data_IF_542838128171
#
_entry.id   IF_542838128171
#
_cell.length_a   1.000
_cell.length_b   1.000
_cell.length_c   1.000
_cell.angle_alpha   90.00
_cell.angle_beta   90.00
_cell.angle_gamma   90.00
#
_symmetry.space_group_name_H-M   'P 1'
#
loop_
_entity.id
_entity.type
_entity.pdbx_description
1 polymer ?
#
# COMPACT_ATOMS: atom_id res chain seq x y z
N UNK A 1 19.66 -17.48 -48.68
CA UNK A 1 19.01 -15.84 -48.51
C UNK A 1 18.46 -16.14 -47.03
N UNK A 2 19.48 -15.03 -46.32
CA UNK A 2 19.28 -15.45 -44.22
C UNK A 2 19.04 -13.71 -44.36
N UNK A 3 17.78 -13.54 -43.59
CA UNK A 3 17.25 -12.66 -43.55
C UNK A 3 17.84 -11.87 -41.91
N UNK A 4 18.74 -10.73 -42.29
CA UNK A 4 19.51 -10.47 -40.73
C UNK A 4 18.10 -9.48 -40.12
N UNK A 5 18.11 -10.02 -39.07
CA UNK A 5 16.98 -9.26 -38.40
C UNK A 5 17.90 -8.22 -37.83
N UNK A 6 16.81 -6.87 -37.47
CA UNK A 6 17.87 -5.70 -37.31
C UNK A 6 17.87 -5.00 -35.97
N UNK A 7 19.14 -5.59 -35.87
CA UNK A 7 19.74 -5.04 -34.03
C UNK A 7 19.16 -3.28 -34.03
N UNK A 8 18.22 -3.70 -33.18
CA UNK A 8 17.56 -2.45 -32.96
C UNK A 8 18.87 -0.93 -32.05
N UNK A 9 18.27 -0.39 -32.74
CA UNK A 9 19.57 0.79 -32.31
C UNK A 9 19.38 1.58 -30.85
N UNK A 10 20.20 1.75 -30.50
CA UNK A 10 20.28 2.57 -29.01
C UNK A 10 19.61 3.67 -28.84
N UNK A 11 18.94 4.59 -29.82
CA UNK A 11 17.91 5.38 -30.34
C UNK A 11 16.86 4.65 -29.79
N UNK A 12 16.64 3.77 -30.53
CA UNK A 12 15.24 2.62 -30.47
C UNK A 12 14.96 2.42 -29.16
N UNK A 13 16.07 1.77 -28.00
CA UNK A 13 15.98 1.55 -27.07
C UNK A 13 15.46 2.47 -26.13
N UNK A 14 16.40 3.53 -26.26
CA UNK A 14 16.31 4.87 -25.35
C UNK A 14 14.94 5.51 -25.67
N UNK A 15 14.23 5.76 -26.83
CA UNK A 15 12.96 6.46 -27.14
C UNK A 15 11.89 5.19 -26.73
N UNK A 16 11.88 3.83 -26.65
CA UNK A 16 11.23 2.83 -25.78
C UNK A 16 11.16 2.70 -24.63
N UNK A 17 12.33 2.91 -24.09
CA UNK A 17 12.58 3.66 -22.41
C UNK A 17 11.34 5.00 -21.78
N UNK A 18 11.63 5.74 -23.02
CA UNK A 18 10.63 6.72 -22.31
C UNK A 18 9.51 6.64 -22.73
N UNK A 19 8.96 6.21 -23.81
CA UNK A 19 7.57 5.46 -24.19
C UNK A 19 7.39 4.79 -22.63
N UNK A 20 7.61 3.90 -22.37
CA UNK A 20 7.89 3.28 -20.68
C UNK A 20 7.48 4.15 -19.63
N UNK A 21 8.58 5.22 -19.47
CA UNK A 21 8.34 6.52 -18.61
C UNK A 21 7.04 6.86 -18.64
N UNK A 22 6.13 7.32 -19.69
CA UNK A 22 5.34 8.28 -20.39
C UNK A 22 4.33 7.43 -19.84
N UNK A 23 4.12 6.60 -20.38
CA UNK A 23 3.07 5.01 -19.79
C UNK A 23 3.08 4.93 -18.34
N UNK A 24 4.23 5.18 -17.71
CA UNK A 24 4.76 4.78 -16.15
C UNK A 24 3.88 5.90 -15.38
N UNK A 25 3.48 7.33 -16.54
CA UNK A 25 3.09 8.34 -15.81
C UNK A 25 0.92 8.13 -15.77
N UNK A 26 0.98 7.34 -16.38
CA UNK A 26 -0.83 7.26 -16.45
C UNK A 26 -1.24 6.38 -15.17
N UNK A 27 -0.31 5.41 -14.60
CA UNK A 27 -0.24 4.35 -13.79
C UNK A 27 -0.69 5.27 -12.10
N UNK A 28 -1.85 4.89 -11.60
CA UNK A 28 -1.95 5.58 -10.48
C UNK A 28 -1.99 4.63 -9.46
N UNK A 29 -0.94 4.63 -8.80
CA UNK A 29 -0.83 4.09 -7.04
C UNK A 29 -1.28 4.48 -6.20
N UNK A 30 -1.81 3.57 -5.03
CA UNK A 30 -2.36 4.26 -4.25
C UNK A 30 -2.15 3.53 -2.87
N UNK A 31 -1.46 3.88 -1.94
CA UNK A 31 -1.14 3.13 -0.50
C UNK A 31 -2.60 3.44 0.32
N UNK A 32 -2.88 2.50 0.72
CA UNK A 32 -3.98 2.85 1.70
C UNK A 32 -3.52 2.01 3.12
N UNK A 33 -3.24 3.13 4.09
CA UNK A 33 -2.24 2.34 4.93
C UNK A 33 -3.50 3.18 6.56
N UNK A 34 -3.16 2.41 7.61
CA UNK A 34 -3.61 2.85 8.80
C UNK A 34 -3.37 1.53 9.60
N UNK A 35 -3.96 1.95 11.09
CA UNK A 35 -3.77 0.79 11.88
C UNK A 35 -4.28 -0.44 11.79
N UNK A 36 -4.17 -1.99 12.57
CA UNK A 36 -5.41 -2.59 11.98
C UNK A 36 -6.44 -2.54 12.62
N UNK A 37 -7.53 -3.17 12.21
CA UNK A 37 -9.06 -3.00 12.66
C UNK A 37 -10.03 -1.40 12.12
N UNK A 38 -9.16 -0.63 11.57
CA UNK A 38 -9.58 0.75 11.40
C UNK A 38 -10.81 0.60 10.04
N UNK A 39 -10.60 -0.53 9.20
CA UNK A 39 -11.30 -0.91 7.75
C UNK A 39 -11.02 -1.18 6.56
N UNK A 40 -9.35 -1.49 6.53
CA UNK A 40 -8.35 -1.49 5.52
C UNK A 40 -9.37 -2.55 4.85
N UNK A 41 -9.34 -3.77 4.90
CA UNK A 41 -9.59 -5.03 4.44
C UNK A 41 -11.54 -4.47 4.05
N UNK A 42 -12.09 -4.03 4.75
CA UNK A 42 -13.52 -3.66 4.03
C UNK A 42 -13.34 -2.76 2.73
N UNK A 43 -12.58 -1.62 2.79
CA UNK A 43 -12.42 -0.84 1.77
C UNK A 43 -11.79 -1.28 0.40
N UNK A 44 -11.44 -2.58 0.47
CA UNK A 44 -10.39 -3.09 -0.61
C UNK A 44 -11.13 -4.30 -1.54
N UNK A 45 -12.03 -5.12 -0.09
CA UNK A 45 -13.51 -5.99 -0.92
C UNK A 45 -14.39 -4.69 -1.40
N UNK A 46 -14.17 -3.87 -1.25
CA UNK A 46 -15.72 -2.83 -1.84
C UNK A 46 -15.08 -2.45 -3.34
N UNK A 47 -13.85 -1.89 -3.19
CA UNK A 47 -13.00 -1.42 -4.57
C UNK A 47 -12.83 -2.62 -5.63
N UNK A 48 -12.32 -4.40 -5.00
CA UNK A 48 -12.44 -5.53 -6.21
C UNK A 48 -13.82 -5.27 -6.59
N UNK A 49 -15.09 -5.30 -5.77
CA UNK A 49 -16.46 -5.70 -6.07
C UNK A 49 -16.49 -4.46 -7.59
N UNK A 50 -15.99 -3.32 -7.20
CA UNK A 50 -16.08 -2.44 -8.10
C UNK A 50 -15.50 -2.39 -9.65
N UNK A 51 -14.26 -3.59 -9.52
CA UNK A 51 -13.53 -3.28 -10.44
C UNK A 51 -12.22 -3.04 -10.58
N UNK A 52 -11.69 -2.15 -9.39
CA UNK A 52 -10.38 -1.75 -9.50
C UNK A 52 -9.36 -3.09 -8.97
N UNK A 53 -8.59 -2.75 -9.39
CA UNK A 53 -7.03 -4.02 -9.08
C UNK A 53 -6.45 -3.33 -7.68
N UNK A 54 -7.11 -3.86 -6.95
CA UNK A 54 -6.54 -3.68 -5.30
C UNK A 54 -6.11 -4.88 -4.70
N UNK A 55 -5.12 -4.76 -3.67
CA UNK A 55 -4.68 -6.10 -3.05
C UNK A 55 -4.22 -5.66 -1.37
N UNK A 56 -4.22 -6.44 -1.02
CA UNK A 56 -4.18 -6.64 0.62
C UNK A 56 -2.87 -6.88 0.50
N UNK A 57 -1.92 -6.45 1.41
CA UNK A 57 -0.18 -6.49 1.72
C UNK A 57 -0.18 -7.37 3.69
N UNK A 58 -1.15 -6.78 4.12
CA UNK A 58 -1.15 -7.56 5.39
C UNK A 58 -1.69 -9.05 5.74
N UNK A 59 -1.29 -9.88 4.58
CA UNK A 59 -1.10 -11.21 4.57
C UNK A 59 0.19 -11.95 4.88
N UNK A 60 0.74 -13.24 4.73
CA UNK A 60 1.90 -13.70 5.00
C UNK A 60 2.46 -14.18 3.43
N UNK A 61 1.85 -14.10 2.49
CA UNK A 61 2.16 -14.21 1.22
C UNK A 61 2.81 -12.70 0.58
N UNK A 62 2.10 -11.48 1.56
CA UNK A 62 3.38 -10.04 1.17
C UNK A 62 4.15 -9.89 2.08
N UNK A 63 3.88 -10.59 3.50
CA UNK A 63 4.14 -9.88 4.42
C UNK A 63 4.97 -11.12 5.39
N UNK A 64 6.03 -10.59 6.27
CA UNK A 64 6.53 -11.33 7.25
C UNK A 64 7.33 -11.02 8.38
N UNK A 65 6.91 -11.92 9.69
CA UNK A 65 7.72 -11.26 10.76
C UNK A 65 9.28 -11.81 11.16
N UNK A 66 9.88 -10.32 10.94
CA UNK A 66 11.50 -10.58 10.68
C UNK A 66 11.91 -10.05 12.36
N UNK A 67 13.18 -10.16 12.47
CA UNK A 67 13.54 -9.79 13.76
C UNK A 67 13.35 -8.29 14.28
N UNK A 68 12.64 -8.38 15.12
CA UNK A 68 13.01 -6.18 15.35
C UNK A 68 13.80 -5.99 15.80
N UNK A 69 14.00 -4.66 15.49
CA UNK A 69 15.47 -3.56 15.98
C UNK A 69 15.64 -3.57 17.47
N UNK A 70 14.83 -3.26 17.85
CA UNK A 70 14.99 -3.29 19.46
C UNK A 70 14.49 -4.00 20.64
N UNK A 71 13.96 -5.60 19.90
CA UNK A 71 14.26 -7.13 20.41
C UNK A 71 12.85 -7.03 21.09
N UNK A 72 11.59 -6.23 20.95
CA UNK A 72 10.63 -6.10 21.86
C UNK A 72 9.22 -6.10 21.11
N UNK A 73 9.17 -5.70 19.96
CA UNK A 73 8.57 -5.89 18.45
C UNK A 73 7.25 -5.55 19.03
N UNK A 74 6.16 -4.95 18.23
CA UNK A 74 4.84 -4.25 18.03
C UNK A 74 3.81 -4.98 18.81
N UNK A 75 3.85 -6.39 18.51
CA UNK A 75 3.02 -7.39 19.01
C UNK A 75 3.53 -8.43 20.04
N UNK A 76 2.73 -8.39 21.00
CA UNK A 76 2.66 -9.14 22.34
C UNK A 76 2.44 -10.58 21.75
N UNK A 77 1.52 -11.29 20.78
CA UNK A 77 1.28 -12.25 20.27
C UNK A 77 2.95 -12.92 19.73
N UNK A 78 3.90 -12.14 18.92
CA UNK A 78 5.10 -12.20 18.15
C UNK A 78 6.24 -11.56 18.91
N UNK A 79 6.62 -11.76 20.33
CA UNK A 79 7.89 -11.26 21.04
C UNK A 79 8.51 -10.96 20.19
N UNK A 80 9.65 -9.56 20.28
CA UNK A 80 10.88 -9.60 18.92
C UNK A 80 10.72 -9.46 17.71
N UNK A 81 9.33 -9.87 17.24
CA UNK A 81 9.66 -9.65 16.00
C UNK A 81 8.90 -8.71 15.56
N UNK A 82 8.44 -7.85 14.04
CA UNK A 82 7.95 -6.87 13.84
C UNK A 82 7.49 -7.38 11.97
N UNK A 83 6.25 -6.84 12.02
CA UNK A 83 5.83 -7.49 10.80
C UNK A 83 6.04 -6.33 9.74
N UNK A 84 6.66 -6.96 8.65
CA UNK A 84 7.60 -6.10 7.85
C UNK A 84 6.95 -6.94 6.22
N UNK A 85 7.08 -5.68 5.06
CA UNK A 85 6.52 -6.28 3.72
C UNK A 85 7.66 -6.85 3.38
N UNK A 86 7.21 -8.10 2.51
CA UNK A 86 8.38 -8.36 1.62
C UNK A 86 9.05 -7.84 0.14
N UNK A 87 10.18 -7.23 0.66
CA UNK A 87 10.55 -6.44 -0.20
C UNK A 87 10.84 -6.44 -1.76
N UNK A 88 10.95 -7.41 -2.10
CA UNK A 88 10.68 -7.89 -3.49
C UNK A 88 9.81 -7.59 -3.58
N UNK A 89 8.43 -8.26 -3.31
CA UNK A 89 7.27 -8.64 -3.42
C UNK A 89 6.72 -7.00 -3.92
N UNK A 90 7.20 -6.67 -2.74
CA UNK A 90 6.17 -5.04 -3.21
C UNK A 90 6.86 -4.35 -4.14
N UNK A 91 8.02 -4.54 -4.71
CA UNK A 91 8.76 -3.99 -5.77
C UNK A 91 8.21 -4.51 -6.94
N UNK A 92 8.10 -5.85 -6.93
CA UNK A 92 7.48 -6.12 -7.97
C UNK A 92 5.61 -5.49 -8.31
N UNK A 93 5.05 -5.12 -7.95
CA UNK A 93 3.85 -4.29 -7.59
C UNK A 93 4.25 -2.90 -8.55
N UNK A 94 5.39 -2.31 -8.76
CA UNK A 94 6.04 -1.37 -9.33
C UNK A 94 5.71 -1.84 -10.88
N UNK A 95 5.86 -2.87 -11.71
CA UNK A 95 5.87 -3.74 -12.91
C UNK A 95 4.13 -4.02 -13.10
N UNK A 96 3.25 -3.64 -12.56
CA UNK A 96 2.08 -4.02 -13.19
C UNK A 96 1.70 -2.63 -13.97
N UNK A 97 0.99 -3.74 -14.98
CA UNK A 97 0.08 -2.54 -16.21
C UNK A 97 -1.24 -2.67 -15.76
N UNK A 98 -1.64 -1.90 -14.94
CA UNK A 98 -3.02 -1.05 -14.42
C UNK A 98 -3.12 -0.01 -14.28
N UNK A 99 -4.11 0.39 -14.97
CA UNK A 99 -4.58 2.19 -14.67
C UNK A 99 -4.26 2.39 -13.41
N UNK A 100 -5.36 1.80 -12.78
CA UNK A 100 -5.39 2.09 -10.72
C UNK A 100 -4.46 1.11 -10.29
N UNK A 101 -3.93 1.03 -9.67
CA UNK A 101 -3.64 0.14 -8.71
C UNK A 101 -3.61 0.66 -7.30
N UNK A 102 -4.43 0.02 -6.15
CA UNK A 102 -4.82 -0.17 -5.12
C UNK A 102 -3.83 -0.86 -3.99
N UNK A 103 -3.42 -0.52 -2.95
CA UNK A 103 -2.21 -1.00 -2.06
C UNK A 103 -3.08 -1.40 -0.55
N UNK A 104 -3.34 -2.13 0.05
CA UNK A 104 -3.58 -1.93 1.30
C UNK A 104 -2.66 -2.63 2.01
N UNK A 105 -2.13 -2.35 3.51
CA UNK A 105 -1.32 -2.89 4.44
C UNK A 105 -0.44 -1.52 5.26
N UNK A 106 0.03 -2.41 6.55
CA UNK A 106 0.78 -1.40 7.30
C UNK A 106 1.65 -2.25 8.36
N UNK A 107 3.04 -1.97 7.43
CA UNK A 107 4.38 -2.20 8.16
C UNK A 107 5.28 -1.65 8.21
N UNK A 108 6.17 -1.84 9.04
CA UNK A 108 7.38 -1.23 9.97
C UNK A 108 8.17 -0.87 8.67
N UNK A 109 8.43 -1.28 7.89
CA UNK A 109 9.24 -1.04 6.31
C UNK A 109 8.55 -0.50 5.44
N UNK A 110 6.97 0.15 5.67
CA UNK A 110 6.12 0.19 4.53
C UNK A 110 6.94 1.85 3.99
N UNK A 111 7.53 2.79 4.89
CA UNK A 111 8.42 3.96 4.24
C UNK A 111 9.47 3.92 2.93
N UNK A 112 9.77 2.60 3.56
CA UNK A 112 10.78 2.18 1.80
C UNK A 112 10.33 2.75 0.34
N UNK A 113 8.80 2.60 0.85
CA UNK A 113 8.21 1.71 -0.43
C UNK A 113 6.94 3.40 -0.85
N UNK A 114 7.08 4.11 -0.25
CA UNK A 114 6.35 5.91 -0.50
C UNK A 114 6.73 6.04 -1.97
N UNK A 115 7.94 6.18 -2.53
CA UNK A 115 7.76 6.75 -3.59
C UNK A 115 7.42 5.58 -4.95
N UNK A 116 7.18 4.64 -4.67
CA UNK A 116 6.19 3.63 -5.62
C UNK A 116 5.02 4.19 -5.63
N UNK A 117 4.08 4.85 -4.69
CA UNK A 117 3.03 5.50 -4.99
C UNK A 117 2.82 6.71 -4.74
N UNK A 118 2.05 7.15 -5.89
CA UNK A 118 2.27 8.48 -6.20
C UNK A 118 0.81 8.89 -4.85
N UNK A 119 0.21 8.34 -4.14
CA UNK A 119 -0.69 8.58 -3.33
C UNK A 119 -0.88 7.79 -1.86
N UNK A 120 -0.74 8.35 -0.80
CA UNK A 120 -0.65 7.83 0.56
C UNK A 120 -2.41 8.07 1.43
N UNK A 121 -2.84 7.48 1.12
CA UNK A 121 -4.21 7.29 2.08
C UNK A 121 -4.08 6.87 3.25
N UNK A 122 -4.00 7.46 4.53
CA UNK A 122 -4.20 7.07 6.07
C UNK A 122 -5.18 6.94 6.54
N UNK A 123 -6.05 5.26 6.73
CA UNK A 123 -7.86 5.81 7.59
C UNK A 123 -6.95 5.41 8.69
N UNK A 124 -8.16 6.22 9.42
CA UNK A 124 -8.20 6.43 10.89
C UNK A 124 -9.79 6.22 11.19
N UNK A 125 -9.71 5.93 12.41
CA UNK A 125 -10.87 5.94 13.24
C UNK A 125 -11.34 6.43 14.48
N UNK A 126 -12.00 6.75 15.30
CA UNK A 126 -12.25 7.52 16.31
C UNK A 126 -11.66 6.51 17.38
N UNK A 127 -11.14 7.14 18.56
CA UNK A 127 -10.56 6.19 19.42
C UNK A 127 -11.80 5.07 20.09
N UNK A 128 -12.92 6.08 20.51
CA UNK A 128 -13.93 5.22 21.02
C UNK A 128 -14.21 4.21 20.09
N UNK A 129 -14.46 4.28 18.75
CA UNK A 129 -14.91 3.15 17.59
C UNK A 129 -13.58 1.98 17.52
N UNK A 130 -11.97 2.56 17.93
CA UNK A 130 -11.54 1.13 18.25
C UNK A 130 -11.77 0.50 19.28
N UNK A 131 -11.91 1.23 20.09
CA UNK A 131 -12.18 0.58 21.47
C UNK A 131 -13.62 -0.38 21.61
N UNK A 132 -14.60 -0.11 20.82
CA UNK A 132 -15.64 -0.76 20.48
C UNK A 132 -15.12 -2.15 19.46
N UNK A 133 -14.01 -1.78 19.00
CA UNK A 133 -13.65 -3.00 17.89
C UNK A 133 -12.46 -3.88 18.90
N UNK A 134 -12.12 -3.65 20.05
CA UNK A 134 -11.27 -4.58 20.65
C UNK A 134 -10.00 -4.30 20.00
N UNK A 135 -9.53 -2.56 19.95
CA UNK A 135 -8.19 -2.79 19.44
C UNK A 135 -7.92 -1.48 20.53
N UNK A 136 -6.98 -2.39 21.58
CA UNK A 136 -6.40 -1.31 22.92
C UNK A 136 -5.57 -0.43 23.05
N UNK A 137 -4.73 -0.44 22.01
CA UNK A 137 -3.92 0.89 21.33
C UNK A 137 -4.22 1.97 20.49
N UNK A 138 -4.54 2.96 20.10
CA UNK A 138 -5.27 3.97 19.38
C UNK A 138 -3.77 4.84 19.57
N UNK A 139 -2.69 4.81 18.52
CA UNK A 139 -2.02 6.12 18.41
C UNK A 139 -2.38 7.09 16.86
N UNK A 140 -2.46 8.35 17.31
CA UNK A 140 -2.83 9.43 16.72
C UNK A 140 -1.49 9.15 15.64
N UNK A 141 -2.11 9.65 14.32
CA UNK A 141 -1.14 10.12 13.10
C UNK A 141 -0.51 10.99 12.92
N UNK A 142 1.37 10.37 13.26
CA UNK A 142 2.55 11.66 12.64
C UNK A 142 2.27 11.68 11.35
N UNK A 143 2.06 13.09 11.08
CA UNK A 143 2.17 13.89 9.94
C UNK A 143 3.06 13.30 8.76
N UNK A 144 2.43 12.65 7.43
CA UNK A 144 3.31 12.40 6.55
C UNK A 144 3.16 13.59 5.53
N UNK A 145 4.06 14.47 5.61
CA UNK A 145 4.05 15.81 4.54
C UNK A 145 4.30 15.60 3.41
N UNK A 146 3.01 15.65 2.54
CA UNK A 146 3.00 16.32 1.94
C UNK A 146 2.12 15.99 0.08
N UNK A 147 1.12 16.97 0.05
CA UNK A 147 -0.25 16.74 -0.71
C UNK A 147 -0.97 15.39 -1.62
N UNK A 148 -1.94 15.36 -0.28
CA UNK A 148 -3.38 15.07 -0.28
C UNK A 148 -4.19 15.48 0.66
N UNK A 149 -5.63 15.80 0.24
CA UNK A 149 -6.32 15.58 1.37
C UNK A 149 -6.87 14.42 1.61
N UNK A 150 -6.29 14.69 3.27
CA UNK A 150 -6.73 13.18 4.09
C UNK A 150 -8.32 13.03 3.91
N UNK A 151 -8.75 12.52 3.52
CA UNK A 151 -10.15 11.98 3.16
C UNK A 151 -10.26 10.87 4.40
N UNK A 152 -10.66 11.88 5.91
CA UNK A 152 -11.31 10.80 6.68
C UNK A 152 -12.54 10.13 6.30
N UNK A 153 -12.65 8.80 5.95
CA UNK A 153 -14.22 8.16 6.15
C UNK A 153 -14.66 7.94 7.58
N UNK A 154 -15.13 8.62 8.13
CA UNK A 154 -15.99 8.71 9.37
C UNK A 154 -17.80 8.52 8.68
N UNK A 155 -17.94 7.12 9.13
CA UNK A 155 -19.29 6.80 9.57
C UNK A 155 -20.16 7.78 10.54
N UNK A 156 -20.79 8.67 10.10
CA UNK A 156 -21.62 9.11 10.87
C UNK A 156 -22.76 8.02 11.11
N UNK A 157 -22.54 7.43 13.03
CA UNK A 157 -23.75 6.39 13.53
C UNK A 157 -24.76 7.45 13.15
N UNK A 158 -25.94 6.61 13.16
CA UNK A 158 -27.02 7.44 12.99
C UNK A 158 -27.84 6.95 14.00
N UNK A 159 -27.63 8.04 15.46
CA UNK A 159 -28.92 7.68 16.70
C UNK A 159 -30.02 7.78 15.72
N UNK A 160 -30.74 6.50 15.94
CA UNK A 160 -32.51 6.81 16.65
C UNK A 160 -32.42 5.36 17.22
N UNK A 161 -32.89 5.12 18.52
CA UNK A 161 -34.10 6.70 18.76
C UNK A 161 -34.34 5.62 20.80
#
# INVERSE_FOLDING_TARGET
MTRRSPVRSRQDRLHMAGLMRSVRASMKRILLTGMSGVGKSTVISQLEAKGYKAIDVDDLAWSEWADSVDGEGPSPLHQGKDWVWREGRIQSLATEDVDVLIVSGCASNQARFHEQFDYIVLLSAPAAVMVERGIEKATSTANIRRRLPAVCISRKQSSRG
#
